data_IF_108190375684
#
_entry.id   IF_108190375684
#
_cell.length_a   1.000
_cell.length_b   1.000
_cell.length_c   1.000
_cell.angle_alpha   90.00
_cell.angle_beta   90.00
_cell.angle_gamma   90.00
#
_symmetry.space_group_name_H-M   'P 1'
#
loop_
_entity.id
_entity.type
_entity.pdbx_description
1 polymer ?
#
# COMPACT_ATOMS: atom_id res chain seq x y z
N UNK A 1 -12.17 -45.61 62.60
CA UNK A 1 -11.47 -45.17 64.01
C UNK A 1 -10.92 -44.16 63.18
N UNK A 2 -11.27 -42.84 63.15
CA UNK A 2 -9.92 -42.05 62.76
C UNK A 2 -9.12 -41.74 64.17
N UNK A 3 -7.62 -41.06 64.23
CA UNK A 3 -7.33 -39.89 63.76
C UNK A 3 -6.28 -39.82 62.62
N UNK A 4 -5.74 -38.76 62.33
CA UNK A 4 -4.96 -38.05 61.56
C UNK A 4 -3.97 -37.29 63.31
N UNK A 5 -2.93 -36.21 63.20
CA UNK A 5 -2.38 -35.40 62.32
C UNK A 5 -0.91 -35.73 62.40
N UNK A 6 -0.26 -34.76 61.54
CA UNK A 6 1.21 -34.43 61.98
C UNK A 6 2.45 -34.17 60.82
N UNK A 7 2.15 -33.19 59.57
CA UNK A 7 3.33 -32.23 58.94
C UNK A 7 4.23 -32.62 58.39
N UNK A 8 5.03 -31.99 57.47
CA UNK A 8 6.16 -31.78 56.78
C UNK A 8 7.20 -32.76 56.52
N UNK A 9 7.51 -32.81 55.08
CA UNK A 9 8.28 -31.78 53.93
C UNK A 9 8.20 -32.05 52.55
N UNK A 10 7.68 -31.65 51.58
CA UNK A 10 8.31 -30.87 50.40
C UNK A 10 8.46 -32.22 49.41
N UNK A 11 8.19 -32.41 48.43
CA UNK A 11 8.26 -32.04 47.14
C UNK A 11 7.12 -32.47 45.93
N UNK A 12 6.01 -31.65 45.88
CA UNK A 12 5.17 -32.00 44.75
C UNK A 12 5.30 -31.29 43.57
N UNK A 13 5.34 -32.17 42.54
CA UNK A 13 5.00 -31.76 41.24
C UNK A 13 4.43 -32.39 40.80
N UNK A 14 2.74 -31.84 41.15
CA UNK A 14 1.73 -32.53 40.78
C UNK A 14 0.85 -31.15 39.23
N UNK A 15 0.80 -31.60 38.34
CA UNK A 15 0.41 -30.78 37.49
C UNK A 15 -0.73 -29.93 37.39
N UNK A 16 -1.11 -28.35 37.68
CA UNK A 16 -2.38 -27.79 38.03
C UNK A 16 -2.39 -26.76 36.44
N UNK A 17 -3.54 -27.05 35.46
CA UNK A 17 -3.70 -26.58 34.69
C UNK A 17 -3.34 -25.08 34.22
N UNK A 18 -2.56 -24.79 33.12
CA UNK A 18 -2.49 -23.73 32.66
C UNK A 18 -4.52 -22.49 32.34
N UNK A 19 -5.35 -23.01 32.49
CA UNK A 19 -6.40 -22.44 32.14
C UNK A 19 -6.87 -21.05 33.19
N UNK A 20 -6.38 -21.38 34.52
CA UNK A 20 -7.09 -20.97 35.29
C UNK A 20 -6.15 -19.77 35.75
N UNK A 21 -4.97 -19.51 35.63
CA UNK A 21 -4.06 -18.30 35.82
C UNK A 21 -4.56 -17.08 34.64
N UNK A 22 -4.89 -17.59 33.34
CA UNK A 22 -5.25 -16.67 32.44
C UNK A 22 -6.81 -15.78 32.42
N UNK A 23 -7.35 -16.74 33.33
CA UNK A 23 -8.57 -15.71 33.95
C UNK A 23 -8.47 -14.65 35.07
N UNK A 24 -7.65 -15.13 35.90
CA UNK A 24 -7.47 -14.25 36.91
C UNK A 24 -6.21 -13.09 36.46
N UNK A 25 -5.78 -13.37 35.27
CA UNK A 25 -4.65 -12.07 34.73
C UNK A 25 -5.38 -11.14 33.72
N UNK A 26 -6.80 -11.65 32.79
CA UNK A 26 -7.35 -11.16 32.01
C UNK A 26 -8.87 -9.96 32.89
N UNK A 27 -8.81 -10.89 34.27
CA UNK A 27 -10.08 -9.80 34.97
C UNK A 27 -8.89 -9.13 35.80
N UNK A 28 -7.56 -9.14 36.31
CA UNK A 28 -6.82 -7.94 36.73
C UNK A 28 -6.32 -7.18 35.52
N UNK A 29 -6.84 -7.37 34.36
CA UNK A 29 -5.93 -6.45 33.18
C UNK A 29 -7.09 -5.56 33.12
N UNK A 30 -8.89 -6.03 33.55
CA UNK A 30 -9.78 -5.13 33.17
C UNK A 30 -10.50 -4.49 33.75
N UNK A 31 -9.63 -4.52 35.56
CA UNK A 31 -10.40 -3.97 36.45
C UNK A 31 -9.02 -2.50 36.65
N UNK A 32 -7.44 -2.69 35.45
CA UNK A 32 -6.92 -1.42 35.83
C UNK A 32 -7.20 -0.88 34.78
N UNK A 33 -7.80 -1.69 33.85
CA UNK A 33 -8.55 -0.46 32.38
C UNK A 33 -9.78 0.62 32.65
N UNK A 34 -10.33 -0.24 33.62
CA UNK A 34 -11.53 0.68 34.48
C UNK A 34 -10.87 1.85 35.48
N UNK A 35 -10.03 1.42 36.20
CA UNK A 35 -9.03 2.62 37.01
C UNK A 35 -8.91 3.19 36.01
N UNK A 36 -7.87 3.32 35.18
CA UNK A 36 -7.23 4.41 34.23
C UNK A 36 -8.46 4.80 33.48
N UNK A 37 -9.91 4.40 32.83
CA UNK A 37 -10.43 5.27 32.20
C UNK A 37 -11.87 6.32 33.41
N UNK A 38 -11.53 5.97 34.51
CA UNK A 38 -11.83 6.62 35.75
C UNK A 38 -10.77 7.89 36.04
N UNK A 39 -9.72 7.40 36.30
CA UNK A 39 -8.68 8.50 36.77
C UNK A 39 -8.77 9.36 35.95
N UNK A 40 -8.69 9.27 33.99
CA UNK A 40 -9.37 10.26 33.14
C UNK A 40 -10.04 10.95 33.20
N UNK A 41 -11.82 10.14 33.49
CA UNK A 41 -12.87 11.31 33.43
C UNK A 41 -12.75 12.17 34.99
N UNK A 42 -12.16 11.87 35.58
CA UNK A 42 -11.78 12.67 37.07
C UNK A 42 -10.81 13.73 36.75
N UNK A 43 -9.63 13.40 36.59
CA UNK A 43 -8.31 14.49 37.08
C UNK A 43 -7.81 15.24 35.40
N UNK A 44 -8.51 14.77 34.40
CA UNK A 44 -8.35 15.36 33.34
C UNK A 44 -6.64 15.13 32.71
N UNK A 45 -6.16 15.45 31.38
CA UNK A 45 -4.58 15.25 30.70
C UNK A 45 -3.64 14.94 31.77
N UNK A 46 -2.87 13.77 32.14
CA UNK A 46 -1.90 13.46 32.56
C UNK A 46 -0.53 13.66 32.22
N UNK A 47 0.33 14.39 32.09
CA UNK A 47 1.96 14.63 31.08
C UNK A 47 2.54 13.37 31.69
N UNK A 48 2.41 12.31 31.20
CA UNK A 48 4.11 11.42 31.19
C UNK A 48 4.89 11.11 30.79
N UNK A 49 6.37 11.19 31.71
CA UNK A 49 7.51 11.62 30.92
C UNK A 49 7.58 10.28 30.24
N UNK A 50 8.95 10.22 28.93
CA UNK A 50 9.07 9.03 27.71
C UNK A 50 9.62 7.72 28.65
N UNK A 51 10.07 7.85 30.21
CA UNK A 51 10.99 7.24 30.09
C UNK A 51 10.06 5.81 31.22
N UNK A 52 8.73 5.81 31.25
CA UNK A 52 8.03 5.20 31.45
C UNK A 52 7.05 3.90 31.26
N UNK A 53 7.21 4.18 29.64
CA UNK A 53 6.49 3.67 28.27
C UNK A 53 7.01 1.99 28.30
N UNK A 54 8.72 1.52 28.49
CA UNK A 54 9.29 0.29 28.28
C UNK A 54 9.49 -0.54 29.20
N UNK A 55 8.49 -0.56 30.04
CA UNK A 55 8.74 -1.55 31.13
C UNK A 55 6.92 -2.23 31.50
N UNK A 56 5.92 -2.52 30.41
CA UNK A 56 4.74 -2.76 30.11
C UNK A 56 5.30 -3.54 28.90
N UNK A 57 5.12 -5.19 28.85
CA UNK A 57 5.25 -6.09 28.10
C UNK A 57 3.72 -6.06 27.00
N UNK A 58 3.51 -6.79 26.07
CA UNK A 58 3.19 -6.96 24.79
C UNK A 58 1.71 -6.42 24.21
N UNK A 59 1.87 -5.22 23.88
CA UNK A 59 0.73 -5.10 22.91
C UNK A 59 0.99 -5.61 21.05
N UNK A 60 -0.10 -6.44 20.15
CA UNK A 60 0.26 -6.28 19.05
C UNK A 60 -0.06 -5.26 18.54
N UNK A 61 1.35 -4.76 17.27
CA UNK A 61 1.41 -3.80 16.57
C UNK A 61 0.09 -2.92 15.75
N UNK A 62 -0.99 -3.79 15.85
CA UNK A 62 -2.45 -3.04 15.52
C UNK A 62 -2.89 -2.03 16.65
N UNK A 63 -2.69 -2.48 17.24
CA UNK A 63 -3.23 -1.84 18.74
C UNK A 63 -2.54 -0.42 19.63
N UNK A 64 -0.89 -0.93 19.27
CA UNK A 64 -0.26 0.60 18.85
C UNK A 64 -0.58 1.46 18.10
N UNK A 65 -0.71 0.62 17.10
CA UNK A 65 -1.21 1.92 15.73
C UNK A 65 -2.49 2.44 16.39
N UNK A 66 -3.79 1.85 16.57
CA UNK A 66 -4.75 2.45 16.93
C UNK A 66 -4.70 3.50 18.48
N UNK A 67 -3.63 3.46 19.32
CA UNK A 67 -3.66 4.43 20.24
C UNK A 67 -3.06 5.54 19.71
N UNK A 68 -2.58 5.80 18.45
CA UNK A 68 -1.46 6.80 18.22
C UNK A 68 -2.40 7.95 17.13
N UNK A 69 -3.84 7.57 16.58
CA UNK A 69 -4.66 7.93 16.07
C UNK A 69 -5.59 9.18 17.32
N UNK A 70 -5.25 8.86 18.24
CA UNK A 70 -5.99 9.84 19.35
C UNK A 70 -5.14 11.25 19.23
N UNK A 71 -4.10 11.12 19.04
CA UNK A 71 -3.74 12.60 18.76
C UNK A 71 -3.52 13.10 17.12
N UNK A 72 -4.51 14.27 17.36
CA UNK A 72 -4.74 15.44 16.24
C UNK A 72 -4.14 14.55 14.79
N UNK A 73 -4.84 14.95 13.51
CA UNK A 73 -4.40 15.27 12.16
C UNK A 73 -3.33 16.66 11.70
N UNK A 74 -2.75 16.95 12.35
CA UNK A 74 -1.83 18.69 11.48
C UNK A 74 -0.52 18.35 11.37
N UNK A 75 0.54 18.05 10.30
CA UNK A 75 1.53 17.72 10.52
C UNK A 75 2.13 17.13 10.74
N UNK A 76 2.27 15.68 10.47
CA UNK A 76 2.94 14.89 10.92
C UNK A 76 4.07 14.47 9.64
N UNK A 77 5.35 15.39 9.86
CA UNK A 77 6.41 15.14 8.93
C UNK A 77 7.30 13.71 9.31
N UNK A 78 6.86 12.56 8.89
CA UNK A 78 7.16 11.06 9.32
C UNK A 78 8.63 11.22 9.51
N UNK A 79 9.89 11.91 10.74
CA UNK A 79 10.77 11.43 10.61
C UNK A 79 10.82 9.99 11.32
N UNK A 80 10.54 8.67 10.75
CA UNK A 80 11.09 7.40 11.04
C UNK A 80 12.77 7.55 10.93
N UNK A 81 13.41 7.33 11.77
CA UNK A 81 14.64 6.90 12.19
C UNK A 81 15.26 6.16 12.16
N UNK A 82 14.85 4.99 12.09
CA UNK A 82 14.88 3.66 11.67
C UNK A 82 15.05 3.35 9.85
N UNK A 83 14.47 3.19 9.23
CA UNK A 83 14.75 2.79 8.01
C UNK A 83 15.45 3.43 7.12
N UNK A 84 16.31 2.94 6.05
CA UNK A 84 17.24 3.79 5.18
C UNK A 84 16.08 4.15 3.76
N UNK A 85 15.88 5.11 3.65
CA UNK A 85 15.51 6.00 2.47
C UNK A 85 16.25 5.60 1.60
N UNK A 86 15.89 4.95 0.29
CA UNK A 86 16.26 4.97 -0.92
C UNK A 86 15.89 5.68 -1.61
N UNK A 87 14.51 6.99 -1.48
CA UNK A 87 14.16 7.71 -2.25
C UNK A 87 13.89 8.51 -1.50
N UNK A 88 14.52 10.06 -1.41
CA UNK A 88 13.43 11.43 -1.16
C UNK A 88 13.37 12.59 -2.15
N UNK A 89 12.81 12.84 -1.93
CA UNK A 89 11.94 14.18 -2.92
C UNK A 89 11.26 14.89 -1.80
N UNK A 90 12.05 15.90 -1.73
CA UNK A 90 11.76 17.39 -1.39
C UNK A 90 11.43 18.20 -1.68
N UNK A 91 10.09 19.00 -1.86
CA UNK A 91 9.88 20.22 -2.64
C UNK A 91 10.16 20.29 -3.90
N UNK A 92 10.11 19.16 -4.76
CA UNK A 92 10.34 19.02 -6.26
C UNK A 92 9.30 19.81 -6.82
N UNK A 93 9.92 20.55 -8.19
CA UNK A 93 9.36 21.65 -9.02
C UNK A 93 10.19 21.70 -10.43
N UNK A 94 9.26 21.22 -11.42
CA UNK A 94 9.37 20.97 -12.60
C UNK A 94 8.43 21.44 -13.23
N UNK A 95 9.16 22.74 -14.37
CA UNK A 95 8.11 23.20 -15.73
C UNK A 95 8.89 23.14 -16.78
N UNK A 96 7.88 23.24 -17.93
CA UNK A 96 7.86 23.12 -19.48
C UNK A 96 8.00 24.58 -19.95
N UNK A 97 8.80 25.27 -20.07
CA UNK A 97 8.36 26.65 -20.44
C UNK A 97 7.42 27.57 -19.44
N UNK A 98 6.09 27.67 -19.79
CA UNK A 98 5.25 28.93 -18.62
C UNK A 98 4.90 27.54 -17.58
N UNK A 99 4.54 26.25 -18.14
CA UNK A 99 3.89 25.36 -17.94
C UNK A 99 4.47 24.26 -16.39
N UNK A 100 3.96 24.81 -15.41
CA UNK A 100 3.94 23.69 -14.24
C UNK A 100 3.47 22.47 -14.22
N UNK A 101 4.45 21.07 -14.70
CA UNK A 101 4.02 20.19 -14.34
C UNK A 101 4.45 19.49 -13.03
N UNK A 102 5.43 19.60 -12.24
CA UNK A 102 5.06 19.54 -10.66
C UNK A 102 5.35 20.64 -9.75
N UNK A 103 4.39 20.79 -8.75
CA UNK A 103 4.95 21.60 -8.14
C UNK A 103 4.81 21.28 -6.73
N UNK A 104 5.63 21.57 -5.76
CA UNK A 104 5.97 21.04 -4.25
C UNK A 104 6.00 19.91 -4.02
N UNK A 105 6.39 18.88 -4.48
CA UNK A 105 6.23 17.30 -4.62
C UNK A 105 6.95 17.02 -3.69
N UNK A 106 6.93 16.02 -2.45
CA UNK A 106 7.30 15.38 -1.27
C UNK A 106 6.95 14.05 -1.44
N UNK A 107 7.86 13.20 -1.45
CA UNK A 107 8.12 11.77 -1.03
C UNK A 107 9.21 11.02 -0.68
N UNK A 108 8.80 9.92 0.01
CA UNK A 108 10.14 8.73 0.32
C UNK A 108 10.14 7.68 -0.05
N UNK A 109 10.74 7.10 -0.28
CA UNK A 109 10.53 5.69 -0.70
C UNK A 109 11.54 4.87 0.39
N UNK A 110 11.01 3.58 1.53
CA UNK A 110 11.90 2.91 2.00
C UNK A 110 12.45 1.48 0.80
N UNK A 111 13.87 1.24 1.35
CA UNK A 111 14.46 0.13 0.67
C UNK A 111 13.50 -0.89 0.36
N UNK A 112 13.47 -1.56 -0.35
CA UNK A 112 12.61 -3.12 -0.81
C UNK A 112 11.27 -2.52 -0.53
N UNK A 113 10.86 -1.42 -0.98
CA UNK A 113 9.58 -1.38 -0.77
C UNK A 113 8.66 -0.88 -2.45
N UNK A 114 7.57 -1.33 -2.59
CA UNK A 114 7.17 -1.11 -3.75
C UNK A 114 6.17 0.04 -3.81
N UNK A 115 6.37 1.29 -4.34
CA UNK A 115 5.87 2.59 -4.26
C UNK A 115 5.50 2.48 -5.53
N UNK A 116 4.08 3.35 -5.39
CA UNK A 116 3.31 3.75 -6.47
C UNK A 116 2.59 4.88 -6.60
N UNK A 117 3.10 5.33 -8.01
CA UNK A 117 2.61 6.61 -8.23
C UNK A 117 1.85 6.81 -9.48
N UNK A 118 0.75 7.11 -8.83
CA UNK A 118 -0.93 7.35 -9.23
C UNK A 118 -1.29 8.74 -9.67
N UNK A 119 -2.66 8.82 -10.64
CA UNK A 119 -3.00 9.80 -10.82
C UNK A 119 -3.32 10.10 -12.46
N UNK A 120 -4.34 10.70 -12.98
CA UNK A 120 -4.84 10.63 -14.20
C UNK A 120 -3.52 10.67 -15.20
N UNK A 121 -4.06 10.66 -16.89
CA UNK A 121 -2.90 11.05 -17.56
C UNK A 121 -2.76 12.43 -17.86
N UNK A 122 -1.72 12.80 -17.61
CA UNK A 122 -1.17 14.35 -17.22
C UNK A 122 -0.68 14.58 -16.41
N UNK A 123 -0.88 14.38 -15.10
CA UNK A 123 -0.82 14.53 -13.94
C UNK A 123 1.02 15.28 -13.41
N UNK A 124 1.84 14.48 -14.49
CA UNK A 124 2.78 14.47 -14.37
C UNK A 124 3.81 13.25 -13.77
N UNK A 125 3.75 11.89 -12.99
CA UNK A 125 3.89 10.65 -13.15
C UNK A 125 5.42 10.68 -13.81
N UNK A 126 5.50 10.12 -15.47
CA UNK A 126 6.15 9.97 -16.13
C UNK A 126 7.50 11.15 -15.66
N UNK A 127 7.26 12.66 -15.83
CA UNK A 127 8.39 13.30 -15.71
C UNK A 127 8.43 13.35 -14.37
N UNK A 128 8.02 13.11 -13.03
CA UNK A 128 8.35 12.57 -12.02
C UNK A 128 9.70 11.49 -11.76
N UNK A 129 9.26 10.53 -12.45
CA UNK A 129 10.05 9.33 -12.52
C UNK A 129 11.56 9.41 -13.64
N UNK A 130 11.49 10.53 -14.75
CA UNK A 130 12.59 10.92 -15.19
C UNK A 130 13.33 11.96 -14.35
N UNK A 131 12.77 12.41 -13.58
CA UNK A 131 13.34 13.53 -12.59
C UNK A 131 14.20 12.84 -11.68
N UNK A 132 13.67 11.59 -11.09
CA UNK A 132 14.20 10.40 -9.93
C UNK A 132 15.52 9.76 -11.01
N UNK A 133 15.70 9.70 -12.20
CA UNK A 133 16.33 9.21 -12.96
C UNK A 133 17.27 9.83 -13.41
N UNK A 134 17.76 10.77 -13.57
CA UNK A 134 18.12 12.35 -13.86
C UNK A 134 18.27 11.90 -15.42
N UNK A 135 16.71 11.61 -16.15
CA UNK A 135 16.40 11.86 -17.45
C UNK A 135 16.14 13.21 -17.91
N UNK A 136 15.24 13.67 -16.99
CA UNK A 136 14.87 15.24 -16.75
C UNK A 136 15.51 15.95 -15.44
N UNK A 137 15.98 17.10 -16.10
CA UNK A 137 16.51 18.05 -15.35
C UNK A 137 15.15 18.96 -13.95
N UNK A 138 15.22 19.21 -13.14
CA UNK A 138 14.46 20.09 -12.47
C UNK A 138 14.56 21.50 -11.94
N UNK A 139 13.87 22.39 -11.68
CA UNK A 139 13.94 23.45 -11.29
C UNK A 139 14.36 23.77 -10.30
N UNK A 140 13.82 23.73 -8.99
CA UNK A 140 14.34 23.30 -7.63
C UNK A 140 13.90 22.26 -7.05
N UNK A 141 13.87 22.35 -5.50
CA UNK A 141 13.76 21.41 -4.46
C UNK A 141 15.01 20.48 -4.58
N UNK A 142 14.97 18.91 -3.96
CA UNK A 142 15.97 17.79 -3.36
C UNK A 142 15.26 17.28 -3.95
N UNK A 143 16.33 16.15 -5.08
CA UNK A 143 16.04 14.46 -5.21
C UNK A 143 17.45 13.93 -4.78
N UNK A 144 17.16 13.20 -3.73
CA UNK A 144 18.22 12.39 -3.03
C UNK A 144 17.87 10.78 -3.72
N UNK A 145 18.67 9.53 -4.61
CA UNK A 145 18.75 8.62 -4.75
C UNK A 145 19.90 7.75 -4.20
N UNK A 146 19.63 6.73 -3.20
CA UNK A 146 20.54 6.27 -2.32
C UNK A 146 21.88 7.00 -1.90
N UNK A 147 21.43 8.05 -1.20
CA UNK A 147 21.75 8.91 -0.97
C UNK A 147 22.73 9.97 -1.90
N UNK A 148 22.68 10.28 -2.62
CA UNK A 148 23.20 10.80 -3.66
C UNK A 148 22.40 11.78 -4.36
N UNK A 149 22.40 13.49 -4.33
CA UNK A 149 22.02 14.31 -5.02
C UNK A 149 22.05 14.26 -6.32
N UNK A 150 20.19 14.12 -7.09
CA UNK A 150 20.66 13.82 -8.60
C UNK A 150 21.11 14.93 -9.67
N UNK A 151 20.83 16.64 -9.05
CA UNK A 151 20.98 17.13 -9.98
C UNK A 151 22.47 17.95 -9.81
N UNK A 152 23.23 17.35 -8.49
CA UNK A 152 24.47 17.23 -8.93
C UNK A 152 25.69 16.71 -9.18
N UNK A 153 25.17 15.67 -10.02
CA UNK A 153 26.23 14.28 -10.46
C UNK A 153 26.57 15.28 -11.82
N UNK A 154 27.62 15.21 -12.11
CA UNK A 154 28.15 14.94 -13.88
C UNK A 154 27.71 13.65 -14.60
N UNK A 155 27.36 14.21 -15.81
CA UNK A 155 27.42 12.78 -16.93
C UNK A 155 28.12 11.44 -16.50
N UNK A 156 28.93 11.44 -15.83
CA UNK A 156 29.49 10.07 -15.72
C UNK A 156 29.23 9.47 -14.74
N UNK A 157 28.88 9.58 -13.47
CA UNK A 157 28.48 9.52 -12.02
C UNK A 157 27.12 9.44 -12.23
N UNK A 158 25.90 10.21 -12.88
CA UNK A 158 24.81 10.24 -13.78
C UNK A 158 24.62 8.59 -14.04
N UNK A 159 25.49 7.85 -15.52
CA UNK A 159 25.58 7.02 -15.61
C UNK A 159 25.48 5.47 -14.81
N UNK A 160 26.62 6.12 -13.51
CA UNK A 160 26.62 5.09 -12.30
C UNK A 160 25.49 5.15 -11.65
N UNK A 161 24.81 5.70 -11.41
CA UNK A 161 23.62 6.21 -10.77
C UNK A 161 22.68 5.35 -11.38
N UNK A 162 22.25 5.51 -12.99
CA UNK A 162 20.65 4.77 -13.44
C UNK A 162 21.84 3.35 -13.96
N UNK A 163 23.17 3.07 -14.05
CA UNK A 163 23.35 1.33 -13.47
C UNK A 163 22.90 0.61 -12.69
N UNK A 164 22.36 1.59 -11.36
CA UNK A 164 21.95 0.98 -10.11
C UNK A 164 20.19 0.63 -10.22
N UNK A 165 19.58 1.45 -11.52
CA UNK A 165 18.45 1.39 -11.43
C UNK A 165 17.74 1.05 -13.00
N UNK A 166 17.10 -0.42 -12.91
CA UNK A 166 16.27 -0.80 -14.29
C UNK A 166 15.27 0.21 -14.24
N UNK A 167 15.18 0.54 -15.61
CA UNK A 167 13.64 0.75 -16.34
C UNK A 167 12.89 0.07 -16.82
N UNK A 168 11.86 -0.22 -16.69
CA UNK A 168 10.63 -0.83 -17.71
C UNK A 168 9.61 0.31 -18.52
N UNK A 169 9.62 0.29 -19.79
CA UNK A 169 9.58 1.45 -20.30
C UNK A 169 7.61 0.57 -21.07
N UNK A 170 6.98 1.45 -20.83
CA UNK A 170 5.31 1.52 -21.54
C UNK A 170 5.47 0.91 -23.15
N UNK A 171 5.95 1.74 -23.59
CA UNK A 171 6.19 1.18 -24.98
C UNK A 171 7.74 -0.21 -24.56
N UNK A 172 7.52 -1.02 -24.85
CA UNK A 172 8.93 -2.42 -24.47
C UNK A 172 10.58 -1.67 -24.60
N UNK A 173 10.37 -1.07 -25.41
CA UNK A 173 12.02 -0.63 -25.85
C UNK A 173 12.85 -1.53 -26.52
N UNK A 174 12.43 -2.23 -26.77
CA UNK A 174 13.28 -3.29 -27.41
C UNK A 174 13.90 -3.68 -28.55
N UNK A 175 15.04 -3.81 -29.03
CA UNK A 175 16.12 -3.78 -30.08
C UNK A 175 15.40 -4.89 -31.06
N UNK A 176 14.32 -4.79 -32.25
CA UNK A 176 13.77 -5.43 -32.53
C UNK A 176 14.42 -6.22 -34.17
N UNK A 177 15.92 -5.71 -34.29
CA UNK A 177 16.61 -6.39 -34.56
C UNK A 177 17.00 -7.40 -33.96
N UNK A 178 17.47 -7.57 -32.76
CA UNK A 178 17.83 -8.84 -31.49
C UNK A 178 17.33 -9.62 -31.90
N UNK A 179 17.59 -10.85 -30.86
CA UNK A 179 16.79 -11.73 -30.37
C UNK A 179 16.61 -11.42 -28.86
N UNK A 180 15.88 -12.41 -27.73
CA UNK A 180 15.57 -12.34 -26.68
C UNK A 180 17.05 -11.91 -26.00
N UNK A 181 18.16 -12.84 -25.97
CA UNK A 181 19.32 -13.29 -25.33
C UNK A 181 20.29 -11.77 -25.78
N UNK A 182 20.46 -10.77 -27.26
CA UNK A 182 20.87 -10.32 -27.00
C UNK A 182 20.40 -8.52 -26.60
N UNK A 183 19.07 -8.38 -26.10
CA UNK A 183 18.64 -7.58 -25.84
C UNK A 183 18.49 -7.58 -24.10
N UNK A 184 18.71 -8.81 -23.40
CA UNK A 184 19.19 -8.55 -22.30
C UNK A 184 20.71 -8.61 -22.01
N UNK A 185 21.71 -9.08 -22.67
CA UNK A 185 22.79 -8.95 -22.52
C UNK A 185 23.05 -7.69 -23.32
N UNK A 186 22.65 -6.82 -23.64
CA UNK A 186 22.17 -5.39 -24.28
C UNK A 186 23.74 -4.56 -23.13
N UNK A 187 22.77 -4.11 -22.17
CA UNK A 187 22.93 -3.84 -20.72
C UNK A 187 24.70 -4.01 -20.38
N UNK A 188 25.19 -5.63 -19.99
CA UNK A 188 26.15 -6.14 -19.95
C UNK A 188 27.34 -5.89 -20.70
N UNK A 189 26.90 -5.38 -21.88
CA UNK A 189 27.85 -5.46 -23.27
C UNK A 189 28.70 -4.19 -22.63
N UNK A 190 27.70 -2.93 -22.70
CA UNK A 190 28.32 -1.71 -22.75
C UNK A 190 28.85 -1.50 -21.20
N UNK A 191 28.51 -2.07 -20.40
CA UNK A 191 29.38 -1.95 -19.00
C UNK A 191 30.63 -3.01 -19.05
N UNK A 192 30.97 -3.57 -20.48
CA UNK A 192 32.07 -4.76 -20.29
C UNK A 192 32.11 -5.49 -19.08
N UNK A 193 30.47 -6.26 -18.62
CA UNK A 193 30.89 -7.23 -17.45
C UNK A 193 31.24 -8.51 -17.99
N UNK A 194 31.81 -9.37 -16.54
CA UNK A 194 32.11 -10.81 -17.41
C UNK A 194 31.21 -11.81 -17.28
N UNK A 195 31.62 -12.97 -17.52
CA UNK A 195 30.16 -13.59 -17.42
C UNK A 195 28.74 -13.75 -18.17
N UNK A 196 28.52 -12.86 -18.79
CA UNK A 196 27.05 -12.51 -19.48
C UNK A 196 26.43 -13.13 -19.94
N UNK A 197 26.87 -14.72 -20.22
CA UNK A 197 25.56 -15.86 -21.67
C UNK A 197 25.27 -16.17 -19.63
N UNK A 198 25.97 -16.72 -18.58
CA UNK A 198 25.41 -17.13 -17.41
C UNK A 198 24.39 -16.42 -16.92
N UNK A 199 24.76 -14.93 -16.82
CA UNK A 199 24.33 -13.60 -16.20
C UNK A 199 22.76 -13.53 -17.04
N UNK A 200 22.65 -14.01 -18.13
CA UNK A 200 21.64 -13.46 -19.12
C UNK A 200 20.77 -14.94 -19.03
N UNK A 201 21.23 -16.30 -19.06
CA UNK A 201 20.39 -16.99 -18.58
C UNK A 201 19.86 -17.17 -17.38
N UNK A 202 20.39 -17.02 -16.41
CA UNK A 202 19.77 -16.63 -15.02
C UNK A 202 18.71 -15.98 -15.09
N UNK A 203 18.84 -14.63 -15.77
CA UNK A 203 17.42 -13.59 -16.01
C UNK A 203 16.43 -14.54 -16.88
N UNK A 204 16.95 -15.30 -17.79
CA UNK A 204 15.68 -15.47 -18.71
C UNK A 204 14.97 -17.05 -18.14
N UNK A 205 15.59 -17.68 -17.08
CA UNK A 205 15.39 -18.33 -16.41
C UNK A 205 14.26 -17.64 -15.35
N UNK A 206 14.52 -16.68 -14.86
CA UNK A 206 13.74 -16.12 -13.66
C UNK A 206 12.32 -15.30 -14.58
N UNK A 207 12.24 -14.63 -15.95
CA UNK A 207 11.52 -14.31 -16.27
C UNK A 207 10.60 -15.50 -17.20
N UNK A 208 11.20 -16.92 -17.41
CA UNK A 208 10.46 -17.83 -18.07
C UNK A 208 10.21 -18.10 -18.76
N UNK A 209 11.70 -17.25 -19.68
CA UNK A 209 12.12 -17.39 -21.35
C UNK A 209 13.18 -18.16 -21.85
N UNK A 210 13.73 -18.72 -21.14
CA UNK A 210 15.36 -19.79 -21.15
C UNK A 210 14.69 -20.54 -22.59
N UNK A 211 13.88 -20.94 -23.36
CA UNK A 211 13.63 -21.61 -24.33
C UNK A 211 13.40 -20.72 -25.73
N UNK A 212 12.84 -19.33 -25.41
CA UNK A 212 13.35 -18.28 -26.00
C UNK A 212 14.36 -17.45 -26.41
N UNK A 213 15.49 -18.12 -26.17
CA UNK A 213 16.89 -16.77 -25.56
C UNK A 213 17.16 -16.21 -27.24
N UNK A 214 16.69 -17.65 -28.32
CA UNK A 214 17.43 -16.83 -29.52
C UNK A 214 16.09 -16.72 -30.44
N UNK A 215 15.34 -16.78 -30.19
CA UNK A 215 13.92 -15.60 -30.99
C UNK A 215 13.87 -14.83 -31.25
N UNK A 216 13.55 -14.12 -32.23
CA UNK A 216 13.48 -12.68 -32.34
C UNK A 216 12.42 -11.61 -31.95
N UNK A 217 12.42 -11.06 -31.06
CA UNK A 217 11.56 -10.25 -29.91
C UNK A 217 9.94 -9.99 -31.10
N UNK A 218 10.56 -9.26 -32.43
CA UNK A 218 9.27 -9.08 -32.83
C UNK A 218 8.36 -10.44 -32.72
N UNK A 219 8.53 -11.47 -32.67
CA UNK A 219 7.70 -12.50 -32.95
C UNK A 219 7.10 -13.18 -31.57
N UNK A 220 7.44 -12.37 -30.52
CA UNK A 220 7.02 -12.49 -28.79
C UNK A 220 5.53 -11.63 -28.74
N UNK A 221 4.92 -12.04 -27.78
CA UNK A 221 3.38 -11.62 -27.42
C UNK A 221 3.99 -10.68 -26.50
N UNK A 222 2.62 -9.74 -26.76
CA UNK A 222 3.05 -8.40 -25.53
C UNK A 222 4.08 -8.71 -24.02
N UNK A 223 3.58 -9.51 -23.59
CA UNK A 223 3.88 -10.11 -22.19
C UNK A 223 5.25 -11.03 -22.47
N UNK A 224 5.50 -11.50 -23.23
CA UNK A 224 6.47 -12.20 -23.34
C UNK A 224 7.56 -10.92 -23.60
N UNK A 225 7.45 -9.89 -24.36
CA UNK A 225 8.38 -8.72 -24.85
C UNK A 225 8.44 -8.09 -23.25
N UNK A 226 7.43 -8.00 -22.41
CA UNK A 226 7.37 -6.95 -21.33
C UNK A 226 8.32 -8.01 -19.99
N UNK A 227 8.17 -9.59 -20.03
CA UNK A 227 9.31 -10.23 -19.37
C UNK A 227 10.70 -9.94 -19.77
N UNK A 228 10.87 -9.88 -21.02
CA UNK A 228 11.96 -9.58 -22.06
C UNK A 228 12.73 -8.03 -21.36
N UNK A 229 11.72 -7.19 -21.37
CA UNK A 229 12.26 -5.83 -21.06
C UNK A 229 12.53 -6.09 -19.35
N UNK A 230 12.07 -6.84 -18.42
CA UNK A 230 12.13 -6.68 -16.92
C UNK A 230 13.16 -7.69 -16.80
N UNK A 231 14.10 -8.85 -17.50
CA UNK A 231 15.00 -9.00 -17.73
C UNK A 231 16.26 -8.32 -17.98
N UNK A 232 16.25 -7.48 -19.32
CA UNK A 232 17.24 -6.54 -19.43
C UNK A 232 17.18 -5.37 -18.71
N UNK A 233 16.75 -5.04 -17.62
CA UNK A 233 16.79 -3.90 -16.71
C UNK A 233 17.17 -4.11 -14.80
N UNK A 234 17.23 -5.86 -14.88
CA UNK A 234 17.23 -6.51 -13.56
C UNK A 234 19.49 -6.85 -14.43
N UNK A 235 19.38 -7.05 -15.53
CA UNK A 235 20.76 -7.17 -16.27
C UNK A 235 22.27 -6.78 -15.27
N UNK A 236 22.03 -5.39 -14.55
CA UNK A 236 22.90 -4.62 -14.03
C UNK A 236 22.92 -5.09 -12.72
N UNK A 237 22.17 -5.41 -12.42
CA UNK A 237 22.08 -6.01 -10.64
C UNK A 237 21.63 -4.50 -10.27
N UNK A 238 20.43 -3.58 -10.57
CA UNK A 238 19.85 -2.85 -10.35
C UNK A 238 19.25 -2.89 -8.48
N UNK A 239 19.79 -1.66 -7.40
CA UNK A 239 18.77 -1.87 -6.49
C UNK A 239 17.55 -1.44 -6.32
N UNK A 240 17.03 -0.54 -7.68
CA UNK A 240 15.78 0.37 -7.80
C UNK A 240 15.25 0.03 -9.38
N UNK A 241 13.94 -0.59 -9.57
CA UNK A 241 13.60 -0.97 -10.77
C UNK A 241 12.38 -0.15 -10.82
N UNK A 242 11.96 1.15 -11.66
CA UNK A 242 11.57 1.63 -12.30
C UNK A 242 10.14 1.63 -13.34
N UNK A 243 9.27 1.13 -13.02
CA UNK A 243 7.80 0.82 -14.03
C UNK A 243 7.01 1.86 -14.45
N UNK A 244 7.82 2.10 -15.26
CA UNK A 244 6.87 3.63 -16.32
C UNK A 244 5.06 2.83 -17.32
N UNK A 245 4.48 2.35 -16.85
CA UNK A 245 2.80 2.13 -17.08
C UNK A 245 3.31 0.75 -17.71
N UNK A 246 3.87 0.12 -16.86
CA UNK A 246 4.40 -1.39 -17.19
C UNK A 246 3.40 -2.49 -17.90
N UNK A 247 2.16 -2.05 -17.69
CA UNK A 247 1.18 -3.42 -17.71
C UNK A 247 -0.38 -2.95 -18.42
N UNK A 248 -0.28 -1.29 -19.05
CA UNK A 248 -1.46 -0.34 -19.62
C UNK A 248 -2.17 -1.21 -20.96
N UNK A 249 -0.54 -1.53 -21.53
CA UNK A 249 -0.79 -2.51 -22.87
C UNK A 249 -1.08 -4.05 -23.15
N UNK A 250 -1.05 -4.63 -21.77
CA UNK A 250 -1.05 -5.74 -22.18
C UNK A 250 -2.88 -6.77 -21.61
N UNK A 251 -2.89 -7.43 -21.56
CA UNK A 251 -4.65 -8.29 -21.15
C UNK A 251 -4.50 -8.35 -19.55
N UNK A 252 -5.76 -8.59 -19.31
CA UNK A 252 -5.64 -8.54 -17.51
C UNK A 252 -5.12 -9.98 -17.27
N UNK A 253 -4.74 -10.99 -17.78
CA UNK A 253 -4.74 -11.90 -17.33
C UNK A 253 -2.93 -12.39 -17.39
N UNK A 254 -2.51 -11.32 -18.53
CA UNK A 254 -1.01 -11.15 -18.85
C UNK A 254 -0.56 -10.26 -17.80
N UNK A 255 -1.32 -9.20 -17.20
CA UNK A 255 -1.04 -8.25 -16.42
C UNK A 255 -1.08 -8.77 -15.04
N UNK A 256 -1.54 -9.56 -14.47
CA UNK A 256 -1.71 -10.81 -13.19
C UNK A 256 -0.50 -11.26 -13.29
N UNK A 257 -0.12 -11.93 -14.38
CA UNK A 257 1.37 -12.65 -14.21
C UNK A 257 2.41 -11.90 -14.35
N UNK A 258 2.61 -10.66 -14.87
CA UNK A 258 3.60 -9.95 -14.66
C UNK A 258 3.51 -9.55 -13.28
N UNK A 259 2.80 -8.89 -12.85
CA UNK A 259 2.40 -8.47 -11.08
C UNK A 259 3.02 -9.33 -10.15
N UNK A 260 2.54 -10.62 -10.25
CA UNK A 260 3.35 -11.64 -9.62
C UNK A 260 4.57 -11.98 -9.95
N UNK A 261 5.09 -11.53 -11.13
CA UNK A 261 6.68 -11.92 -11.39
C UNK A 261 7.13 -10.92 -10.75
N UNK A 262 6.66 -9.61 -10.57
CA UNK A 262 7.46 -8.20 -10.25
C UNK A 262 7.45 -8.51 -8.31
N UNK A 263 6.44 -9.09 -8.06
CA UNK A 263 6.51 -9.35 -6.40
C UNK A 263 6.98 -10.42 -5.92
N UNK A 264 7.76 -11.23 -6.99
CA UNK A 264 8.92 -12.02 -6.72
C UNK A 264 10.24 -12.07 -6.72
N UNK A 265 9.99 -11.13 -7.93
CA UNK A 265 11.22 -10.27 -7.79
C UNK A 265 11.94 -9.21 -6.80
N UNK A 266 10.70 -8.52 -6.30
CA UNK A 266 10.81 -7.78 -4.91
C UNK A 266 11.13 -8.56 -3.77
N UNK A 267 10.81 -9.97 -3.76
CA UNK A 267 10.89 -10.61 -2.38
C UNK A 267 12.33 -11.18 -2.43
N UNK A 268 12.49 -12.05 -3.59
CA UNK A 268 13.98 -12.63 -3.75
C UNK A 268 14.98 -11.69 -3.51
N UNK A 269 14.84 -10.33 -4.13
CA UNK A 269 16.26 -10.07 -4.31
C UNK A 269 15.92 -8.82 -3.85
N UNK A 270 14.91 -7.98 -2.50
CA UNK A 270 14.74 -7.12 -1.96
C UNK A 270 15.36 -5.86 -2.93
N UNK A 271 14.67 -5.79 -3.82
CA UNK A 271 14.35 -4.72 -5.20
C UNK A 271 13.24 -3.55 -4.75
N UNK A 272 13.94 -2.26 -4.82
CA UNK A 272 12.72 -1.08 -4.58
C UNK A 272 12.53 -1.10 -5.63
N UNK A 273 10.83 -0.73 -5.78
CA UNK A 273 10.27 -0.93 -7.41
C UNK A 273 9.11 0.58 -6.84
N UNK A 274 9.55 1.43 -8.03
CA UNK A 274 8.70 2.66 -8.20
C UNK A 274 7.59 2.16 -9.33
N UNK A 275 6.23 2.11 -9.45
CA UNK A 275 5.32 1.62 -10.33
C UNK A 275 4.96 2.81 -10.55
N UNK A 276 4.52 4.05 -11.69
CA UNK A 276 3.70 4.27 -12.18
C UNK A 276 3.02 3.53 -12.96
N UNK A 277 1.16 3.95 -12.64
CA UNK A 277 0.26 3.77 -13.22
C UNK A 277 -0.98 4.69 -12.70
N UNK A 278 -2.22 4.42 -13.58
CA UNK A 278 -3.19 4.98 -13.26
C UNK A 278 -4.26 4.18 -13.33
N UNK A 279 -4.05 2.55 -13.04
CA UNK A 279 -5.11 1.60 -12.41
C UNK A 279 -5.03 1.25 -11.18
N UNK A 280 -6.09 1.65 -10.28
CA UNK A 280 -5.78 1.24 -8.63
C UNK A 280 -5.43 -0.16 -8.35
N UNK A 281 -6.25 -0.81 -9.31
CA UNK A 281 -5.97 -2.40 -8.76
C UNK A 281 -4.95 -2.57 -9.11
N UNK A 282 -3.72 -2.22 -9.92
CA UNK A 282 -2.56 -2.37 -9.79
C UNK A 282 -1.99 -2.41 -7.90
N UNK A 283 -2.45 -1.14 -8.01
CA UNK A 283 -1.60 -0.55 -6.73
C UNK A 283 -2.56 -0.78 -5.46
N UNK A 284 -3.67 -1.48 -5.40
CA UNK A 284 -4.04 -2.18 -4.07
C UNK A 284 -2.77 -3.60 -4.11
N UNK A 285 -2.98 -4.30 -5.12
CA UNK A 285 -2.19 -5.64 -5.29
C UNK A 285 -1.06 -5.21 -4.65
N UNK A 286 -0.35 -4.60 -5.31
CA UNK A 286 1.32 -4.67 -5.33
C UNK A 286 2.24 -3.21 -4.34
N UNK A 287 1.70 -2.57 -3.97
CA UNK A 287 2.25 -1.27 -4.05
C UNK A 287 1.64 -1.32 -2.05
N UNK A 288 3.01 -0.90 -1.19
CA UNK A 288 3.32 -0.78 0.04
C UNK A 288 2.62 0.61 0.32
N UNK A 289 3.01 1.81 -0.83
CA UNK A 289 2.65 2.94 0.06
C UNK A 289 2.57 3.55 -1.51
N UNK A 290 1.70 4.54 -1.99
CA UNK A 290 1.38 5.42 -2.98
C UNK A 290 1.20 6.82 -2.53
N UNK A 291 2.07 8.02 -4.29
CA UNK A 291 1.73 9.03 -4.05
C UNK A 291 0.50 9.31 -5.22
N UNK A 292 -0.81 9.62 -4.84
CA UNK A 292 -1.55 10.14 -5.40
C UNK A 292 -1.62 11.57 -6.00
N UNK A 293 -1.18 11.70 -7.38
CA UNK A 293 -0.73 13.07 -8.37
C UNK A 293 -2.08 13.50 -8.95
N UNK A 294 -2.07 14.55 -8.86
CA UNK A 294 -3.56 16.11 -9.64
C UNK A 294 -2.88 16.89 -9.82
N UNK A 295 -3.11 17.77 -11.30
CA UNK A 295 -2.37 18.89 -11.95
C UNK A 295 -0.94 18.93 -11.68
N UNK A 296 -0.13 18.11 -11.22
CA UNK A 296 1.14 18.31 -10.83
C UNK A 296 1.26 18.41 -9.16
N UNK A 297 0.57 18.01 -8.85
CA UNK A 297 0.43 18.24 -6.91
C UNK A 297 -0.08 17.09 -6.43
N UNK A 298 0.31 17.04 -5.20
CA UNK A 298 0.16 15.18 -4.10
C UNK A 298 -1.10 16.31 -3.52
N UNK A 299 -2.20 15.17 -3.35
CA UNK A 299 -3.26 14.71 -3.46
C UNK A 299 -3.44 14.11 -2.07
N UNK A 300 -2.45 12.77 -2.39
CA UNK A 300 -2.61 11.96 -0.98
C UNK A 300 -1.25 11.45 -1.30
N UNK A 301 -0.53 10.84 0.22
CA UNK A 301 0.79 10.20 0.14
C UNK A 301 0.64 9.49 1.70
N UNK A 302 0.90 8.06 1.36
CA UNK A 302 0.95 7.14 2.76
C UNK A 302 0.80 5.24 2.27
N UNK A 303 0.87 4.77 3.27
CA UNK A 303 0.08 3.06 2.98
C UNK A 303 -0.85 2.86 1.99
N UNK A 304 -0.75 2.46 1.68
CA UNK A 304 -1.95 1.67 0.71
C UNK A 304 -2.55 1.63 1.50
N UNK A 305 -3.02 0.00 2.11
CA UNK A 305 -3.89 0.42 3.18
C UNK A 305 -4.99 1.22 4.03
N UNK A 306 -3.54 1.96 4.51
CA UNK A 306 -4.04 3.31 5.60
C UNK A 306 -5.29 4.67 4.60
N UNK A 307 -4.60 4.76 3.11
CA UNK A 307 -5.33 5.51 2.69
C UNK A 307 -6.42 4.70 1.95
N UNK A 308 -6.34 3.41 1.48
CA UNK A 308 -7.82 3.07 1.03
C UNK A 308 -9.19 2.86 2.19
N UNK A 309 -8.45 2.48 3.07
CA UNK A 309 -9.43 2.41 4.10
C UNK A 309 -10.00 3.50 5.29
N UNK A 310 -9.31 4.41 4.88
CA UNK A 310 -10.20 5.88 5.38
C UNK A 310 -9.89 6.81 4.08
N UNK A 311 -9.82 6.66 2.53
CA UNK A 311 -10.02 7.80 1.45
C UNK A 311 -10.16 9.09 2.09
N UNK A 312 -9.56 10.07 1.64
CA UNK A 312 -10.25 11.27 1.49
C UNK A 312 -10.87 12.04 0.52
N UNK A 313 -11.88 12.89 0.76
CA UNK A 313 -12.44 13.69 -0.26
C UNK A 313 -11.77 13.52 -1.80
N UNK A 314 -10.82 14.14 -1.99
CA UNK A 314 -9.98 14.35 -3.38
C UNK A 314 -9.46 12.86 -3.78
N UNK A 315 -9.50 12.20 -2.60
CA UNK A 315 -8.98 10.51 -3.39
C UNK A 315 -10.17 9.72 -3.65
N UNK A 316 -11.23 10.40 -3.46
CA UNK A 316 -12.58 9.42 -3.56
C UNK A 316 -13.25 10.21 -4.75
N UNK A 317 -13.04 11.20 -4.91
CA UNK A 317 -13.28 11.94 -6.61
C UNK A 317 -12.56 11.61 -7.85
N UNK A 318 -11.24 11.01 -7.35
CA UNK A 318 -10.39 9.86 -8.32
C UNK A 318 -10.49 8.71 -8.38
N UNK A 319 -10.44 7.90 -7.60
CA UNK A 319 -11.32 6.60 -7.65
C UNK A 319 -12.72 6.53 -7.72
N UNK A 320 -12.72 6.19 -8.81
CA UNK A 320 -14.22 5.81 -9.45
C UNK A 320 -15.11 4.85 -8.34
N UNK A 321 -16.21 5.58 -8.26
CA UNK A 321 -16.73 4.76 -7.47
C UNK A 321 -18.22 4.10 -8.19
N UNK A 322 -17.61 2.71 -8.52
CA UNK A 322 -18.13 1.82 -8.98
C UNK A 322 -19.58 1.15 -8.98
N UNK A 323 -20.13 2.05 -7.77
CA UNK A 323 -21.13 1.68 -7.44
C UNK A 323 -22.88 2.92 -7.67
N UNK A 324 -23.36 2.78 -8.44
CA UNK A 324 -24.58 3.15 -8.27
C UNK A 324 -25.57 3.11 -7.07
N UNK A 325 -25.30 4.16 -6.19
CA UNK A 325 -25.93 4.53 -5.26
C UNK A 325 -27.30 4.15 -4.94
N UNK A 326 -28.45 4.44 -3.83
CA UNK A 326 -29.92 4.06 -3.91
C UNK A 326 -30.14 5.57 -4.06
N UNK A 327 -30.77 6.15 -4.80
CA UNK A 327 -32.01 7.82 -4.18
C UNK A 327 -32.66 7.26 -2.99
N UNK A 328 -33.11 8.14 -1.93
CA UNK A 328 -33.70 7.99 -1.19
C UNK A 328 -32.98 7.16 0.26
N UNK A 329 -33.09 8.12 1.50
CA UNK A 329 -32.38 7.68 2.60
C UNK A 329 -31.21 8.05 2.67
N UNK A 330 -30.59 6.78 3.63
CA UNK A 330 -29.06 7.15 4.02
C UNK A 330 -28.12 6.21 3.32
N UNK A 331 -27.16 6.30 2.84
CA UNK A 331 -26.11 4.81 2.33
C UNK A 331 -25.15 5.24 3.18
N UNK A 332 -24.38 3.73 3.57
CA UNK A 332 -23.64 3.29 4.58
C UNK A 332 -22.64 2.69 3.85
N UNK A 333 -21.36 3.12 3.99
CA UNK A 333 -20.21 1.81 3.42
C UNK A 333 -19.86 1.61 4.98
N UNK A 334 -20.20 0.34 4.96
CA UNK A 334 -19.38 -0.73 6.13
C UNK A 334 -18.10 -1.13 5.37
N UNK A 335 -17.34 -0.76 6.80
CA UNK A 335 -15.91 -1.49 6.05
C UNK A 335 -15.57 -2.50 7.58
N UNK A 336 -15.30 -3.84 6.95
CA UNK A 336 -14.84 -5.29 8.14
C UNK A 336 -13.70 -5.78 7.68
N UNK A 337 -12.69 -5.92 8.49
CA UNK A 337 -11.42 -7.05 8.00
C UNK A 337 -12.24 -8.62 8.44
N UNK A 338 -11.57 -9.10 7.92
CA UNK A 338 -11.95 -10.83 7.45
C UNK A 338 -12.40 -11.78 8.30
N UNK A 339 -11.66 -11.24 9.39
CA UNK A 339 -11.97 -12.05 10.67
C UNK A 339 -13.90 -11.74 11.43
N UNK A 340 -14.05 -10.63 10.55
CA UNK A 340 -15.50 -10.16 11.09
C UNK A 340 -16.29 -10.26 10.11
N UNK A 341 -15.57 -10.52 8.89
CA UNK A 341 -16.84 -11.27 7.97
C UNK A 341 -17.15 -12.26 7.75
N UNK A 342 -17.20 -13.66 8.87
CA UNK A 342 -17.66 -14.59 8.92
C UNK A 342 -18.98 -14.17 10.19
N UNK A 343 -19.11 -13.57 10.99
CA UNK A 343 -19.60 -12.99 11.85
C UNK A 343 -21.23 -12.37 11.62
N UNK A 344 -21.32 -12.28 10.36
CA UNK A 344 -23.04 -12.57 9.19
C UNK A 344 -23.44 -11.02 10.41
N UNK A 345 -22.55 -9.81 10.25
CA UNK A 345 -22.98 -8.49 11.07
C UNK A 345 -24.02 -7.95 10.47
N UNK A 346 -24.42 -7.92 9.19
CA UNK A 346 -25.85 -7.27 9.00
C UNK A 346 -26.71 -8.41 9.18
N UNK A 347 -27.08 -9.51 9.10
CA UNK A 347 -27.89 -10.49 9.51
C UNK A 347 -28.40 -10.16 11.11
N UNK A 348 -26.94 -9.42 11.93
CA UNK A 348 -27.47 -9.45 13.06
C UNK A 348 -27.71 -8.12 13.66
N UNK A 349 -27.64 -6.90 12.77
CA UNK A 349 -27.65 -5.78 12.98
C UNK A 349 -29.53 -5.74 12.62
N UNK A 350 -30.08 -6.72 11.84
CA UNK A 350 -31.07 -6.60 10.95
C UNK A 350 -31.94 -7.14 12.16
N UNK A 351 -32.13 -8.42 12.70
CA UNK A 351 -32.50 -8.74 13.85
C UNK A 351 -32.14 -8.02 15.48
N UNK A 352 -31.19 -7.17 15.76
CA UNK A 352 -31.41 -6.39 16.65
C UNK A 352 -31.98 -5.27 16.74
N UNK A 353 -32.11 -4.69 15.40
CA UNK A 353 -32.77 -3.67 15.63
C UNK A 353 -34.07 -3.34 15.00
N UNK A 354 -34.51 -4.78 14.61
CA UNK A 354 -35.81 -4.80 13.85
C UNK A 354 -36.41 -4.22 12.49
N UNK A 355 -34.75 -3.91 11.57
CA UNK A 355 -35.12 -3.23 10.51
C UNK A 355 -34.39 -3.80 9.38
N UNK A 356 -34.73 -3.76 8.39
CA UNK A 356 -34.51 -4.36 7.14
C UNK A 356 -33.66 -3.57 6.63
N UNK A 357 -32.35 -3.81 5.36
CA UNK A 357 -31.63 -2.97 5.02
C UNK A 357 -31.34 -3.44 3.51
N UNK A 358 -31.49 -2.48 2.38
CA UNK A 358 -30.86 -2.54 1.12
C UNK A 358 -29.95 -2.64 0.77
N UNK A 359 -29.08 -4.12 0.60
CA UNK A 359 -27.59 -4.15 0.28
C UNK A 359 -27.81 -3.74 -1.42
N UNK A 360 -27.03 -2.32 -1.17
CA UNK A 360 -26.75 -1.65 -2.38
C UNK A 360 -25.39 -2.16 -3.34
N UNK A 361 -24.50 -2.98 -2.56
CA UNK A 361 -23.10 -3.08 -3.09
C UNK A 361 -22.26 -3.51 -2.24
N UNK A 362 -21.14 -4.36 -2.71
CA UNK A 362 -19.72 -4.94 -1.49
C UNK A 362 -19.06 -5.69 -2.27
N UNK A 363 -17.90 -5.92 -1.81
CA UNK A 363 -16.89 -5.97 -2.34
C UNK A 363 -16.14 -6.46 -1.62
N UNK A 364 -15.76 -8.22 -1.87
CA UNK A 364 -14.17 -8.37 -0.81
C UNK A 364 -12.73 -8.35 -1.25
N UNK A 365 -12.09 -7.43 -1.21
CA UNK A 365 -11.22 -7.02 -1.88
C UNK A 365 -9.66 -7.33 -1.08
N UNK A 366 -8.66 -7.99 -1.77
CA UNK A 366 -7.39 -8.13 -0.96
C UNK A 366 -6.73 -7.42 -1.01
N UNK A 367 -5.80 -6.49 -0.32
CA UNK A 367 -5.04 -5.44 0.27
C UNK A 367 -3.48 -6.47 0.65
N UNK A 368 -2.44 -6.55 -0.32
CA UNK A 368 -1.51 -7.09 -0.10
C UNK A 368 -1.61 -8.73 0.47
N UNK A 369 -1.72 -8.81 1.88
CA UNK A 369 -1.64 -10.14 2.42
C UNK A 369 -3.30 -10.31 3.47
N UNK A 370 -3.79 -9.12 3.30
CA UNK A 370 -4.96 -9.14 4.12
C UNK A 370 -5.92 -8.90 3.12
N UNK A 371 -7.02 -9.34 3.71
CA UNK A 371 -8.81 -8.91 2.75
C UNK A 371 -9.86 -8.52 3.84
N UNK A 372 -9.93 -7.16 2.99
CA UNK A 372 -10.70 -6.50 3.35
C UNK A 372 -12.30 -6.16 2.92
N UNK A 373 -13.31 -6.71 3.05
CA UNK A 373 -15.27 -6.36 2.56
C UNK A 373 -15.49 -4.49 3.27
N UNK A 374 -15.95 -4.58 2.28
CA UNK A 374 -17.02 -3.50 2.02
C UNK A 374 -18.28 -4.23 1.95
N UNK A 375 -19.36 -3.60 2.48
CA UNK A 375 -21.07 -3.32 1.68
C UNK A 375 -21.04 -2.08 2.39
N UNK A 376 -21.81 -1.56 1.08
CA UNK A 376 -22.91 -0.39 1.02
C UNK A 376 -24.26 -0.79 1.65
N UNK A 377 -24.87 -0.80 2.64
CA UNK A 377 -26.16 -0.22 2.65
C UNK A 377 -26.77 0.80 2.56
N UNK A 378 -28.09 0.61 2.14
CA UNK A 378 -28.90 1.94 2.28
C UNK A 378 -30.29 1.53 3.28
N UNK A 379 -30.31 2.29 4.37
CA UNK A 379 -30.70 2.89 5.37
C UNK A 379 -31.97 3.77 5.12
N UNK A 380 -32.75 3.83 5.18
CA UNK A 380 -34.39 4.93 5.65
C UNK A 380 -34.11 5.78 6.79
N UNK A 381 -34.22 7.25 6.39
CA UNK A 381 -33.92 8.02 7.34
C UNK A 381 -33.94 8.30 9.09
N UNK A 382 -35.83 7.50 9.03
CA UNK A 382 -36.15 7.79 9.88
C UNK A 382 -34.93 6.51 10.82
N UNK A 383 -34.77 5.99 10.29
CA UNK A 383 -33.80 4.34 11.01
C UNK A 383 -32.31 4.79 11.35
N UNK A 384 -31.61 5.83 10.63
CA UNK A 384 -29.90 6.19 10.84
C UNK A 384 -29.59 6.22 12.05
N UNK A 385 -30.22 6.84 13.36
CA UNK A 385 -29.98 7.26 14.30
C UNK A 385 -29.36 5.54 15.20
N UNK A 386 -30.76 4.73 15.36
CA UNK A 386 -30.63 3.47 16.17
C UNK A 386 -29.36 2.53 14.89
N UNK A 387 -28.76 2.80 13.68
CA UNK A 387 -28.10 2.19 13.32
C UNK A 387 -26.40 2.91 12.98
N UNK A 388 -26.52 4.07 13.28
CA UNK A 388 -25.35 4.79 13.65
C UNK A 388 -24.75 4.35 15.51
N UNK A 389 -26.07 4.32 16.13
CA UNK A 389 -25.60 3.79 17.84
C UNK A 389 -25.03 2.01 17.58
N UNK A 390 -25.65 1.50 17.10
CA UNK A 390 -25.36 -0.38 17.26
C UNK A 390 -23.86 -0.07 16.08
N UNK A 391 -24.07 0.61 15.39
CA UNK A 391 -22.51 0.51 14.76
C UNK A 391 -21.39 0.91 15.77
N UNK A 392 -21.62 2.24 16.05
CA UNK A 392 -20.68 2.83 17.61
C UNK A 392 -20.51 1.55 18.35
N UNK A 393 -21.52 0.91 19.20
CA UNK A 393 -21.39 -0.31 20.10
C UNK A 393 -20.62 -1.46 19.84
N UNK A 394 -21.20 -1.63 18.39
CA UNK A 394 -20.06 -2.99 17.66
C UNK A 394 -18.62 -2.32 17.37
N UNK A 395 -18.26 -1.57 17.56
CA UNK A 395 -16.84 -0.90 17.25
C UNK A 395 -16.86 -0.86 15.72
N UNK A 396 -17.92 -1.13 14.74
CA UNK A 396 -17.75 -0.58 13.24
C UNK A 396 -17.41 0.34 12.46
N UNK A 397 -16.53 0.17 11.69
CA UNK A 397 -16.41 1.51 10.66
C UNK A 397 -17.25 1.62 9.79
N UNK A 398 -18.08 3.04 9.74
CA UNK A 398 -18.50 2.93 9.13
C UNK A 398 -18.80 4.70 7.84
N UNK A 399 -18.68 4.54 6.98
CA UNK A 399 -18.77 6.22 6.34
C UNK A 399 -20.39 6.41 5.54
N UNK A 400 -20.66 7.35 6.07
CA UNK A 400 -22.02 8.26 5.28
C UNK A 400 -21.97 8.21 4.02
N UNK A 401 -22.04 7.29 2.80
CA UNK A 401 -22.10 7.67 1.68
C UNK A 401 -23.40 8.84 0.73
N UNK A 402 -22.75 10.13 0.37
CA UNK A 402 -23.44 11.45 -0.56
C UNK A 402 -23.45 10.39 -1.29
N UNK A 403 -25.06 11.17 -1.79
CA UNK A 403 -25.39 10.65 -3.45
C UNK A 403 -25.22 11.93 -4.00
N UNK A 404 -24.22 11.95 -5.35
CA UNK A 404 -23.48 12.17 -6.07
C UNK A 404 -24.99 13.42 -6.93
N UNK A 405 -25.25 14.50 -6.42
CA UNK A 405 -25.87 15.04 -7.51
C UNK A 405 -25.93 15.77 -8.68
N UNK A 406 -25.30 14.96 -9.57
CA UNK A 406 -25.44 14.28 -11.03
C UNK A 406 -25.86 13.35 -11.16
N UNK A 407 -26.05 12.44 -10.60
CA UNK A 407 -27.00 11.21 -10.48
C UNK A 407 -28.72 11.73 -10.30
N UNK A 408 -28.97 12.52 -9.63
CA UNK A 408 -30.20 12.84 -9.41
C UNK A 408 -30.81 13.18 -10.07
N UNK A 409 -30.32 14.21 -11.09
CA UNK A 409 -30.50 15.15 -12.40
C UNK A 409 -30.47 14.15 -13.65
N UNK A 410 -30.23 12.74 -13.34
CA UNK A 410 -30.72 11.90 -14.48
C UNK A 410 -32.34 10.74 -13.75
N UNK A 411 -31.98 10.79 -12.93
CA UNK A 411 -33.63 10.02 -11.96
C UNK A 411 -34.35 10.24 -12.38
N UNK A 412 -34.61 12.07 -12.26
CA UNK A 412 -35.36 12.74 -12.38
C UNK A 412 -35.93 13.45 -13.29
N UNK A 413 -35.28 12.58 -14.91
CA UNK A 413 -35.62 12.75 -16.10
C UNK A 413 -35.60 11.48 -16.70
N UNK A 414 -36.38 10.55 -16.27
CA UNK A 414 -37.15 9.19 -16.03
C UNK A 414 -38.16 9.41 -15.37
#
# INVERSE_FOLDING_TARGET
MSPAPVLNSINGLRRRSTADACSRSRQNLFKREMLYQAAFNTYGPIRLRPDHIQRFVPFSRSVLYFLRQITHPSRIILTDSGTKRMIQVNQLRKSFGSHVVLQDINMHVRRGEIFGIVGHSGAGKSTLLRCLNGLEPYDSGNVRVMDVEVASLDSHHLRQLQSKMGMIFQNFNLMARKNVFDNVAFPLHLWHRPEREKRVMELLELVGLTDKARQRVQSLSGGQKQRVGIARALALNPSILLCDEATSALDPKTTSSILDLLEDINKRLNLTIIMVTHQMEVVKRLCHSLLLLDGGKTVALGKTEDLFLAPTKDMQAIVENEYTLIPGGTNIRLMFPREISQQSVITQMARALGIDFSIVGGKLERYLDDVFGFLIINVQDQNIDAVLRYLKEQRLYWEILEYPLQQATDAANE
#
